data_IF_734748476195
#
_entry.id   IF_734748476195
#
_cell.length_a   1.000
_cell.length_b   1.000
_cell.length_c   1.000
_cell.angle_alpha   90.00
_cell.angle_beta   90.00
_cell.angle_gamma   90.00
#
_symmetry.space_group_name_H-M   'P 1'
#
loop_
_entity.id
_entity.type
_entity.pdbx_description
1 polymer ?
#
# COMPACT_ATOMS: atom_id res chain seq x y z
N UNK A 1 -43.13 14.04 2.87
CA UNK A 1 -42.58 14.09 1.78
C UNK A 1 -41.38 15.06 1.36
N UNK A 2 -39.97 14.88 2.36
CA UNK A 2 -39.18 15.31 2.57
C UNK A 2 -38.13 16.69 0.97
N UNK A 3 -38.51 17.79 0.93
CA UNK A 3 -37.75 18.09 -0.11
C UNK A 3 -36.23 18.21 -0.30
N UNK A 4 -35.98 16.94 -1.09
CA UNK A 4 -34.53 17.12 -1.57
C UNK A 4 -34.21 18.56 -1.56
N UNK A 5 -33.38 18.97 -0.65
CA UNK A 5 -32.63 20.51 -0.36
C UNK A 5 -31.84 20.88 -2.38
N UNK A 6 -32.20 21.30 -3.06
CA UNK A 6 -31.69 22.36 -4.07
C UNK A 6 -29.75 22.16 -3.77
N UNK A 7 -29.33 21.42 -4.87
CA UNK A 7 -27.29 21.98 -3.97
C UNK A 7 -26.84 23.06 -3.72
N UNK A 8 -27.64 24.28 -4.86
CA UNK A 8 -26.96 25.91 -3.88
C UNK A 8 -27.47 25.60 -2.69
N UNK A 9 -28.55 24.94 -1.79
CA UNK A 9 -28.55 25.32 -0.86
C UNK A 9 -27.78 24.76 0.42
N UNK A 10 -27.32 23.45 -0.03
CA UNK A 10 -26.58 22.80 0.86
C UNK A 10 -25.30 23.46 0.39
N UNK A 11 -24.46 23.36 -0.28
CA UNK A 11 -23.61 24.84 -0.77
C UNK A 11 -23.52 26.05 0.77
N UNK A 12 -24.74 26.31 0.39
CA UNK A 12 -24.64 27.69 1.30
C UNK A 12 -24.72 27.44 2.47
N UNK A 13 -25.51 26.53 3.52
CA UNK A 13 -25.41 25.80 4.68
C UNK A 13 -23.92 24.84 4.94
N UNK A 14 -23.57 24.78 4.00
CA UNK A 14 -21.92 23.96 3.86
C UNK A 14 -20.88 25.55 4.30
N UNK A 15 -21.09 26.82 3.82
CA UNK A 15 -20.82 27.92 3.60
C UNK A 15 -20.98 28.44 4.79
N UNK A 16 -21.83 28.66 5.45
CA UNK A 16 -22.59 28.89 6.46
C UNK A 16 -22.00 28.46 7.31
N UNK A 17 -22.08 26.65 7.78
CA UNK A 17 -21.23 26.01 8.63
C UNK A 17 -19.52 26.60 8.66
N UNK A 18 -19.12 26.63 7.48
CA UNK A 18 -17.79 26.99 7.34
C UNK A 18 -17.28 28.10 8.32
N UNK A 19 -18.60 29.55 8.11
CA UNK A 19 -18.00 30.71 8.38
C UNK A 19 -18.21 30.57 9.88
N UNK A 20 -19.40 30.13 10.67
CA UNK A 20 -19.33 29.54 12.07
C UNK A 20 -18.20 29.05 12.46
N UNK A 21 -17.38 28.13 12.14
CA UNK A 21 -16.16 27.84 12.63
C UNK A 21 -15.08 28.50 13.27
N UNK A 22 -15.41 29.62 13.13
CA UNK A 22 -14.97 30.71 13.35
C UNK A 22 -13.72 30.31 14.87
N UNK A 23 -12.19 30.84 14.89
CA UNK A 23 -11.04 29.59 15.83
C UNK A 23 -11.33 29.38 17.08
N UNK A 24 -12.44 29.73 17.97
CA UNK A 24 -12.35 30.07 19.13
C UNK A 24 -13.64 29.64 19.70
N UNK A 25 -15.01 29.03 19.33
CA UNK A 25 -16.46 28.80 19.71
C UNK A 25 -16.58 27.22 20.48
N UNK A 26 -15.91 26.07 19.35
CA UNK A 26 -16.36 24.67 19.62
C UNK A 26 -15.57 23.55 19.38
N UNK A 27 -14.55 23.30 20.06
CA UNK A 27 -14.17 21.41 20.19
C UNK A 27 -14.89 20.93 19.03
N UNK A 28 -16.02 20.87 19.00
CA UNK A 28 -17.09 19.98 18.61
C UNK A 28 -17.45 19.88 17.00
N UNK A 29 -17.39 21.37 16.09
CA UNK A 29 -17.09 22.08 15.18
C UNK A 29 -15.82 20.83 14.04
N UNK A 30 -14.80 20.62 14.67
CA UNK A 30 -13.83 19.91 14.64
C UNK A 30 -14.37 18.46 13.91
N UNK A 31 -14.74 18.23 15.06
CA UNK A 31 -15.36 16.45 14.59
C UNK A 31 -16.14 16.81 13.13
N UNK A 32 -16.98 17.47 12.88
CA UNK A 32 -17.95 17.00 11.35
C UNK A 32 -17.18 18.10 9.99
N UNK A 33 -16.68 18.87 10.90
CA UNK A 33 -15.29 19.00 9.60
C UNK A 33 -14.51 17.86 9.09
N UNK A 34 -13.91 17.23 10.11
CA UNK A 34 -12.97 16.34 9.38
C UNK A 34 -13.58 14.87 8.86
N UNK A 35 -15.12 14.59 9.33
CA UNK A 35 -15.55 14.36 9.00
C UNK A 35 -16.22 13.99 7.54
N UNK A 36 -16.51 15.45 7.42
CA UNK A 36 -16.86 15.92 5.83
C UNK A 36 -16.01 15.84 4.97
N UNK A 37 -14.43 16.20 5.65
CA UNK A 37 -13.26 15.57 4.57
C UNK A 37 -12.98 14.46 4.27
N UNK A 38 -13.01 13.48 5.56
CA UNK A 38 -12.97 12.35 4.96
C UNK A 38 -13.85 11.70 4.00
N UNK A 39 -15.08 11.87 4.17
CA UNK A 39 -16.16 11.53 3.54
C UNK A 39 -16.14 11.76 1.92
N UNK A 40 -15.56 13.11 1.83
CA UNK A 40 -14.85 13.68 0.63
C UNK A 40 -13.73 12.83 -0.44
N UNK A 41 -13.06 11.73 0.52
CA UNK A 41 -11.69 11.34 -0.22
C UNK A 41 -11.63 10.31 -0.02
N UNK A 42 -13.03 9.20 0.40
CA UNK A 42 -12.73 8.00 0.74
C UNK A 42 -13.28 7.02 -0.70
N UNK A 43 -12.35 6.02 -0.87
CA UNK A 43 -12.74 4.99 -1.69
C UNK A 43 -14.09 4.59 -2.01
N UNK A 44 -14.47 4.59 -0.85
CA UNK A 44 -16.16 3.62 -0.63
C UNK A 44 -16.82 4.19 0.55
N UNK A 45 -18.06 3.94 1.05
CA UNK A 45 -18.77 4.74 2.07
C UNK A 45 -18.21 4.06 2.99
N UNK A 46 -18.12 4.85 4.55
CA UNK A 46 -17.78 4.06 5.62
C UNK A 46 -18.90 3.68 6.18
N UNK A 47 -18.75 3.28 7.49
CA UNK A 47 -19.74 3.06 8.30
C UNK A 47 -20.23 3.80 9.46
N UNK A 48 -20.87 3.72 10.26
CA UNK A 48 -21.11 4.60 10.98
C UNK A 48 -19.78 4.97 12.27
N UNK A 49 -19.74 3.21 12.56
CA UNK A 49 -18.74 3.65 13.43
C UNK A 49 -17.04 3.76 12.86
N UNK A 50 -16.99 2.82 11.68
CA UNK A 50 -15.54 3.56 10.91
C UNK A 50 -15.49 5.06 10.99
N UNK A 51 -16.42 5.74 10.64
CA UNK A 51 -16.42 6.97 10.34
C UNK A 51 -16.23 7.67 11.79
N UNK A 52 -16.67 7.39 12.98
CA UNK A 52 -16.40 7.78 14.26
C UNK A 52 -15.35 7.65 14.98
N UNK A 53 -15.05 6.31 14.97
CA UNK A 53 -13.16 5.36 15.18
C UNK A 53 -12.81 6.82 14.52
N UNK A 54 -12.44 7.02 13.27
CA UNK A 54 -11.53 7.55 12.72
C UNK A 54 -11.92 9.35 12.45
N UNK A 55 -12.37 9.90 12.78
CA UNK A 55 -12.88 11.02 13.50
C UNK A 55 -12.35 11.50 14.89
N UNK A 56 -12.81 10.80 15.66
CA UNK A 56 -12.61 10.25 17.11
C UNK A 56 -10.77 10.14 17.30
N UNK A 57 -10.06 9.48 16.54
CA UNK A 57 -8.49 9.41 16.18
C UNK A 57 -7.81 10.41 16.06
N UNK A 58 -8.41 11.27 15.19
CA UNK A 58 -8.08 12.37 14.56
C UNK A 58 -7.98 13.87 15.40
N UNK A 59 -8.85 14.03 16.10
CA UNK A 59 -9.46 14.84 17.07
C UNK A 59 -8.91 14.77 18.50
N UNK A 60 -8.66 13.83 18.96
CA UNK A 60 -8.01 13.10 20.21
C UNK A 60 -6.43 13.20 19.68
N UNK A 61 -5.72 14.06 20.97
CA UNK A 61 -4.25 14.02 20.86
C UNK A 61 -3.79 12.92 22.08
N UNK A 62 -2.78 12.36 22.05
CA UNK A 62 -2.39 11.41 22.70
C UNK A 62 -2.89 9.82 23.07
N UNK A 63 -3.92 9.48 21.93
CA UNK A 63 -3.89 8.16 22.28
C UNK A 63 -2.91 7.24 21.22
N UNK A 64 -2.95 5.91 22.23
CA UNK A 64 -1.89 4.93 21.76
C UNK A 64 -2.74 3.64 22.02
N UNK A 65 -3.82 3.55 22.23
CA UNK A 65 -4.98 2.21 22.70
C UNK A 65 -6.02 2.38 21.98
N UNK A 66 -6.38 1.17 21.64
CA UNK A 66 -7.82 0.83 20.84
C UNK A 66 -9.19 1.17 21.71
N UNK A 67 -8.53 0.45 23.23
CA UNK A 67 -9.55 0.38 24.31
C UNK A 67 -9.77 2.04 24.52
N UNK A 68 -8.70 3.13 25.07
CA UNK A 68 -8.85 4.33 25.27
C UNK A 68 -9.64 4.99 24.16
N UNK A 69 -8.85 4.46 22.55
CA UNK A 69 -9.80 5.13 21.50
C UNK A 69 -11.37 5.43 21.68
N UNK A 70 -11.51 3.64 22.17
CA UNK A 70 -13.22 3.48 22.52
C UNK A 70 -13.76 4.47 23.09
N UNK A 71 -13.29 4.89 24.32
CA UNK A 71 -14.06 5.80 25.52
C UNK A 71 -14.40 7.28 24.90
N UNK A 72 -13.50 7.55 23.76
CA UNK A 72 -14.06 9.11 23.26
C UNK A 72 -15.01 8.52 21.76
N UNK A 73 -15.28 7.98 21.69
CA UNK A 73 -15.93 7.91 20.48
C UNK A 73 -17.55 7.47 21.07
N UNK A 74 -17.62 8.38 20.10
CA UNK A 74 -19.62 9.38 20.72
C UNK A 74 -20.14 9.71 19.19
N UNK A 75 -20.73 8.38 18.59
CA UNK A 75 -21.40 8.24 17.31
C UNK A 75 -22.26 8.96 17.16
N UNK A 76 -23.20 8.88 17.95
CA UNK A 76 -24.62 9.73 17.92
C UNK A 76 -24.66 10.97 17.58
N UNK A 77 -23.35 11.62 18.50
CA UNK A 77 -23.15 12.92 18.26
C UNK A 77 -22.53 13.34 17.07
N UNK A 78 -21.68 12.86 16.52
CA UNK A 78 -21.06 13.27 15.15
C UNK A 78 -22.07 12.89 14.30
N UNK A 79 -22.75 11.54 14.14
CA UNK A 79 -23.98 11.72 13.36
C UNK A 79 -25.11 12.90 13.04
N UNK A 80 -25.54 13.27 14.58
CA UNK A 80 -26.41 14.30 14.67
C UNK A 80 -25.43 15.55 14.05
N UNK A 81 -24.36 15.92 13.75
CA UNK A 81 -23.91 16.84 13.23
C UNK A 81 -23.52 17.01 12.03
N UNK A 82 -23.31 16.15 11.35
CA UNK A 82 -23.06 15.70 9.45
C UNK A 82 -24.02 15.40 8.99
N UNK A 83 -25.37 14.69 9.53
CA UNK A 83 -26.75 14.44 9.31
C UNK A 83 -27.29 15.36 7.86
N UNK A 84 -27.25 17.04 8.21
CA UNK A 84 -27.27 17.17 7.13
C UNK A 84 -26.70 17.30 5.14
N UNK A 85 -25.60 16.45 5.34
CA UNK A 85 -24.60 16.58 4.46
C UNK A 85 -24.56 15.08 4.13
N UNK A 86 -25.28 14.42 4.31
CA UNK A 86 -25.37 12.87 4.35
C UNK A 86 -26.21 12.32 3.79
N UNK A 87 -26.58 11.16 2.77
CA UNK A 87 -27.30 10.58 2.48
C UNK A 87 -28.17 9.92 3.60
N UNK A 88 -29.20 9.52 3.46
CA UNK A 88 -30.37 8.73 4.10
C UNK A 88 -29.52 7.73 4.82
N UNK A 89 -29.01 7.40 6.35
CA UNK A 89 -28.38 6.60 7.31
C UNK A 89 -29.69 5.73 8.11
N UNK A 90 -29.77 4.42 7.64
CA UNK A 90 -30.12 3.55 8.60
C UNK A 90 -29.76 3.41 10.22
N UNK A 91 -29.92 3.93 10.74
CA UNK A 91 -29.54 3.96 12.36
C UNK A 91 -29.48 2.15 13.49
N UNK A 92 -30.10 1.68 12.68
CA UNK A 92 -30.38 0.06 13.12
C UNK A 92 -28.80 -0.80 13.05
N UNK A 93 -28.52 -0.56 12.15
CA UNK A 93 -26.67 -1.18 11.81
C UNK A 93 -26.23 -0.50 11.35
N UNK A 94 -25.02 -0.24 12.54
CA UNK A 94 -24.14 0.68 12.82
C UNK A 94 -22.82 0.25 12.01
N UNK A 95 -22.64 -0.87 11.57
CA UNK A 95 -21.72 -1.39 10.96
C UNK A 95 -21.94 -1.45 9.25
N UNK A 96 -23.09 -1.39 8.86
CA UNK A 96 -23.35 -1.24 7.26
C UNK A 96 -22.49 0.17 6.59
N UNK A 97 -22.07 -0.39 5.26
CA UNK A 97 -21.37 0.92 4.80
C UNK A 97 -22.43 1.73 4.12
N UNK A 98 -22.56 2.45 4.67
CA UNK A 98 -23.69 3.47 3.90
C UNK A 98 -23.40 5.36 3.92
N UNK A 99 -22.80 5.51 4.96
CA UNK A 99 -21.98 7.09 5.42
C UNK A 99 -21.34 7.53 3.89
N UNK A 100 -21.97 8.64 3.34
CA UNK A 100 -21.66 9.55 1.96
C UNK A 100 -21.94 10.52 1.83
N UNK A 101 -21.47 11.19 1.47
CA UNK A 101 -22.40 12.81 1.20
C UNK A 101 -23.18 12.54 0.19
N UNK A 102 -24.39 13.62 0.34
CA UNK A 102 -25.40 13.94 -0.68
C UNK A 102 -25.44 14.22 -1.83
N UNK A 103 -24.62 14.76 -2.57
CA UNK A 103 -24.13 15.33 -3.61
C UNK A 103 -22.61 15.37 -4.23
N UNK A 104 -22.10 14.96 -5.28
CA UNK A 104 -20.52 15.37 -5.67
C UNK A 104 -20.67 16.37 -5.76
N UNK A 105 -21.35 17.47 -6.33
CA UNK A 105 -21.14 18.74 -5.96
C UNK A 105 -20.04 19.90 -4.60
N UNK A 106 -20.70 18.99 -3.67
CA UNK A 106 -20.25 19.19 -2.31
C UNK A 106 -18.92 18.48 -1.93
N UNK A 107 -18.79 17.44 -2.48
CA UNK A 107 -17.05 16.62 -2.24
C UNK A 107 -16.11 17.41 -3.70
N UNK A 108 -16.57 18.09 -4.39
CA UNK A 108 -15.70 18.64 -4.74
C UNK A 108 -15.69 19.92 -4.35
N UNK A 109 -16.65 20.68 -3.83
CA UNK A 109 -16.49 21.78 -2.86
C UNK A 109 -15.69 21.86 -1.67
N UNK A 110 -15.48 20.71 -1.20
CA UNK A 110 -14.48 20.29 0.19
C UNK A 110 -13.39 20.30 -0.29
N UNK A 111 -13.03 19.78 -1.27
CA UNK A 111 -11.97 19.51 -1.88
C UNK A 111 -11.26 20.95 -2.44
N UNK A 112 -11.96 21.58 -2.93
CA UNK A 112 -12.05 23.10 -3.76
C UNK A 112 -11.56 23.90 -2.57
N UNK A 113 -12.16 24.15 -1.74
CA UNK A 113 -12.00 25.09 -0.05
C UNK A 113 -10.79 24.27 0.69
N UNK A 114 -10.29 23.27 0.49
CA UNK A 114 -9.07 22.64 0.97
C UNK A 114 -7.68 23.35 0.00
N UNK A 115 -8.08 23.04 -1.07
CA UNK A 115 -6.57 23.71 -1.96
C UNK A 115 -6.52 25.47 -1.78
N UNK A 116 -7.78 26.08 -1.76
CA UNK A 116 -7.43 27.06 -1.20
C UNK A 116 -6.94 27.95 0.23
N UNK A 117 -7.30 27.22 0.76
CA UNK A 117 -6.53 27.20 2.21
C UNK A 117 -5.01 27.08 2.07
N UNK A 118 -4.64 26.30 1.85
CA UNK A 118 -3.38 26.17 2.32
C UNK A 118 -2.75 27.27 0.40
N UNK A 119 -3.43 27.72 -0.19
CA UNK A 119 -2.33 28.69 -1.36
C UNK A 119 -2.18 29.87 -0.76
N UNK A 120 -3.49 30.20 0.62
CA UNK A 120 -3.57 31.57 0.70
C UNK A 120 -2.65 31.50 2.63
N UNK A 121 -1.42 30.40 3.00
CA UNK A 121 -1.34 30.41 4.26
C UNK A 121 0.68 30.05 3.41
N UNK A 122 1.36 30.91 2.49
CA UNK A 122 2.65 30.86 2.36
C UNK A 122 3.12 31.96 3.69
N UNK A 123 2.38 32.29 4.77
CA UNK A 123 3.26 33.53 5.47
C UNK A 123 2.50 33.45 6.82
N UNK A 124 2.04 32.86 7.61
CA UNK A 124 1.38 32.73 9.02
C UNK A 124 1.74 31.36 9.50
N UNK A 125 3.34 31.48 10.34
CA UNK A 125 3.44 30.58 11.63
C UNK A 125 2.63 30.55 12.86
N UNK A 126 1.73 30.59 12.73
CA UNK A 126 0.37 30.21 13.82
C UNK A 126 0.59 28.93 14.12
N UNK A 127 1.15 28.38 15.16
CA UNK A 127 0.92 27.08 16.38
C UNK A 127 -0.92 26.78 16.31
N UNK A 128 -1.25 26.18 16.11
CA UNK A 128 -2.75 25.80 16.74
C UNK A 128 -3.63 25.27 16.21
N UNK A 129 -3.77 24.78 14.38
CA UNK A 129 -4.66 24.43 13.41
C UNK A 129 -4.38 23.14 13.35
N UNK A 130 -4.43 21.65 13.69
CA UNK A 130 -4.13 20.66 12.86
C UNK A 130 -4.73 20.52 11.63
N UNK A 131 -5.40 21.83 10.95
CA UNK A 131 -6.09 21.30 9.61
C UNK A 131 -4.85 22.17 8.83
N UNK A 132 -4.15 23.06 8.97
CA UNK A 132 -2.73 23.51 8.42
C UNK A 132 -1.87 22.32 8.12
N UNK A 133 -1.73 20.88 8.94
CA UNK A 133 -0.72 19.93 8.92
C UNK A 133 -0.78 19.06 8.12
N UNK A 134 -1.82 18.94 7.24
CA UNK A 134 -1.88 17.99 6.04
C UNK A 134 -2.13 18.81 5.02
N UNK A 135 -0.82 18.90 4.12
CA UNK A 135 -0.94 19.92 2.60
C UNK A 135 -1.78 19.09 1.92
N UNK A 136 -2.24 18.16 1.57
CA UNK A 136 -3.26 17.34 0.90
C UNK A 136 -4.13 16.37 1.19
N UNK A 137 -5.51 16.73 0.99
CA UNK A 137 -6.33 15.20 1.44
C UNK A 137 -6.07 14.02 1.85
N UNK A 138 -5.35 13.56 0.71
CA UNK A 138 -4.35 11.92 0.52
C UNK A 138 -3.64 11.95 1.97
N UNK A 139 -2.77 13.00 2.35
CA UNK A 139 -2.31 13.01 3.81
C UNK A 139 -2.60 12.89 4.86
N UNK A 140 -4.19 13.30 5.21
CA UNK A 140 -4.66 13.56 6.28
C UNK A 140 -5.25 11.98 6.46
N UNK A 141 -6.03 11.31 5.38
CA UNK A 141 -6.29 10.32 5.63
C UNK A 141 -5.48 9.16 5.84
N UNK A 142 -4.04 8.78 4.91
CA UNK A 142 -3.45 8.09 5.22
C UNK A 142 -2.55 8.62 7.08
N UNK A 143 -2.59 9.64 7.49
CA UNK A 143 -2.02 9.79 8.65
C UNK A 143 -2.97 9.14 10.20
N UNK A 144 -4.61 9.08 9.50
CA UNK A 144 -5.43 8.82 10.15
C UNK A 144 -4.94 6.94 10.38
N UNK A 145 -5.12 6.71 8.91
CA UNK A 145 -4.76 4.97 9.01
C UNK A 145 -3.55 4.43 9.48
N UNK A 146 -2.58 5.02 9.63
CA UNK A 146 -1.18 5.00 9.85
C UNK A 146 -0.68 4.62 11.34
N UNK A 147 -1.73 6.27 11.91
CA UNK A 147 -1.50 6.08 13.80
C UNK A 147 -2.78 5.35 13.90
N UNK A 148 -3.88 4.86 13.35
CA UNK A 148 -4.89 3.94 14.25
C UNK A 148 -4.11 2.19 14.26
N UNK A 149 -3.45 2.29 12.62
CA UNK A 149 -2.68 0.70 12.92
C UNK A 149 -1.40 0.57 13.56
N UNK A 150 -0.72 2.09 14.27
CA UNK A 150 0.21 2.20 15.20
C UNK A 150 -0.21 1.72 16.41
N UNK A 151 -1.70 1.39 17.04
CA UNK A 151 -2.21 1.33 18.04
C UNK A 151 -1.58 0.09 18.92
N UNK A 152 -1.56 0.31 20.24
CA UNK A 152 -0.64 -0.48 20.82
C UNK A 152 -1.05 -2.55 20.47
N UNK A 153 -2.27 -2.34 20.54
CA UNK A 153 -3.08 -4.08 20.65
C UNK A 153 -2.80 -4.82 18.68
N UNK A 154 -2.99 -3.85 18.11
CA UNK A 154 -2.46 -4.28 16.56
C UNK A 154 -1.49 -4.87 16.42
N UNK A 155 -0.62 -4.15 17.46
CA UNK A 155 1.08 -4.80 17.81
C UNK A 155 1.22 -5.71 18.44
N UNK A 156 0.25 -6.32 19.28
CA UNK A 156 0.41 -7.27 20.32
C UNK A 156 -0.80 -8.59 19.92
N UNK A 157 -1.75 -8.06 19.56
CA UNK A 157 -2.93 -9.00 19.11
C UNK A 157 -2.98 -9.74 17.77
N UNK A 158 -2.86 -10.83 17.98
CA UNK A 158 -3.69 -11.79 15.93
C UNK A 158 -4.40 -11.80 15.45
N UNK A 159 -5.09 -10.97 14.31
CA UNK A 159 -6.47 -10.66 13.59
C UNK A 159 -6.87 -12.36 13.68
N UNK A 160 -6.07 -13.33 13.40
CA UNK A 160 -6.92 -15.08 13.71
C UNK A 160 -6.35 -15.36 14.83
N UNK A 161 -7.76 -16.00 15.59
CA UNK A 161 -7.39 -16.50 16.80
C UNK A 161 -6.44 -18.16 16.31
N UNK A 162 -6.26 -18.73 17.91
CA UNK A 162 -5.85 -20.55 17.01
C UNK A 162 -6.36 -21.28 16.64
N UNK A 163 -8.10 -20.89 17.22
CA UNK A 163 -8.95 -21.70 16.53
C UNK A 163 -9.35 -21.76 15.18
N UNK A 164 -9.64 -20.19 14.98
CA UNK A 164 -9.77 -19.76 13.47
C UNK A 164 -8.67 -20.38 12.41
N UNK A 165 -7.36 -20.35 12.75
CA UNK A 165 -6.72 -21.00 12.05
C UNK A 165 -6.55 -22.02 11.72
N UNK A 166 -6.49 -23.21 13.07
CA UNK A 166 -6.80 -24.26 13.01
C UNK A 166 -8.30 -25.15 11.96
N UNK A 167 -9.11 -24.18 12.09
CA UNK A 167 -10.71 -24.23 11.46
C UNK A 167 -10.42 -23.92 9.75
N UNK A 168 -9.67 -23.27 9.62
CA UNK A 168 -8.94 -22.73 7.94
C UNK A 168 -8.24 -23.69 7.88
N UNK A 169 -7.02 -24.09 8.42
CA UNK A 169 -6.78 -25.49 8.17
C UNK A 169 -7.18 -27.26 7.36
N UNK A 170 -8.76 -27.16 8.27
CA UNK A 170 -9.63 -28.29 7.88
C UNK A 170 -10.03 -28.19 6.43
N UNK A 171 -10.47 -29.51 5.51
CA UNK A 171 -11.33 -29.51 4.72
C UNK A 171 -12.83 -28.58 5.10
N UNK A 172 -12.94 -27.83 4.33
CA UNK A 172 -14.56 -27.02 4.43
C UNK A 172 -15.45 -27.95 3.97
N UNK A 173 -16.85 -28.21 4.68
CA UNK A 173 -17.51 -29.32 4.33
C UNK A 173 -17.98 -28.81 2.56
N UNK A 174 -17.42 -28.01 2.39
CA UNK A 174 -18.14 -28.05 0.57
C UNK A 174 -17.10 -28.89 -0.17
N UNK A 175 -15.48 -28.78 0.82
CA UNK A 175 -14.60 -29.85 -0.51
C UNK A 175 -14.66 -30.79 0.14
N UNK A 176 -15.49 -31.10 0.75
CA UNK A 176 -15.47 -33.34 1.38
C UNK A 176 -16.33 -33.85 0.68
N UNK A 177 -17.19 -33.14 -0.71
CA UNK A 177 -18.09 -33.26 -1.51
C UNK A 177 -17.69 -33.27 -2.89
N UNK A 178 -17.26 -32.29 -2.99
CA UNK A 178 -17.18 -32.14 -4.63
C UNK A 178 -15.04 -32.07 -4.56
N UNK A 179 -15.11 -33.16 -5.74
CA UNK A 179 -14.03 -33.58 -6.20
C UNK A 179 -13.08 -33.09 -6.86
N UNK A 180 -13.98 -31.90 -7.58
CA UNK A 180 -13.92 -31.46 -8.86
C UNK A 180 -13.96 -29.36 -9.11
N UNK A 181 -13.84 -28.81 -8.25
CA UNK A 181 -13.93 -27.28 -8.07
C UNK A 181 -12.65 -26.91 -7.43
N UNK A 182 -11.91 -26.59 -8.45
CA UNK A 182 -10.98 -25.40 -7.89
C UNK A 182 -11.36 -24.68 -6.92
N UNK A 183 -10.81 -24.04 -5.93
CA UNK A 183 -10.69 -22.77 -5.10
C UNK A 183 -11.12 -21.78 -6.21
N UNK A 184 -12.63 -21.08 -6.15
CA UNK A 184 -12.76 -20.00 -6.85
C UNK A 184 -11.81 -18.60 -6.75
N UNK A 185 -10.90 -18.75 -7.47
CA UNK A 185 -10.12 -18.06 -7.60
C UNK A 185 -10.28 -16.76 -8.25
N UNK A 186 -10.30 -15.47 -7.01
CA UNK A 186 -10.58 -14.51 -7.37
C UNK A 186 -10.42 -13.66 -8.58
N UNK A 187 -11.22 -13.20 -9.80
CA UNK A 187 -11.03 -12.21 -10.65
C UNK A 187 -11.40 -10.96 -10.90
N UNK A 188 -10.45 -10.18 -11.21
CA UNK A 188 -10.12 -9.04 -11.43
C UNK A 188 -11.96 -8.13 -11.66
N UNK A 189 -12.58 -8.74 -12.63
CA UNK A 189 -13.72 -8.59 -13.10
C UNK A 189 -14.88 -8.54 -11.85
N UNK A 190 -14.69 -8.89 -10.59
CA UNK A 190 -15.59 -9.12 -9.44
C UNK A 190 -15.23 -8.11 -8.46
N UNK A 191 -16.49 -7.65 -7.76
CA UNK A 191 -15.69 -6.97 -6.66
C UNK A 191 -15.55 -7.72 -5.35
N UNK A 192 -14.99 -7.17 -4.48
CA UNK A 192 -14.36 -8.22 -3.54
C UNK A 192 -15.98 -8.74 -2.63
N UNK A 193 -16.62 -7.70 -2.34
CA UNK A 193 -18.45 -7.85 -2.00
C UNK A 193 -18.92 -8.88 -2.56
N UNK A 194 -18.91 -8.94 -3.86
CA UNK A 194 -19.72 -10.03 -4.67
C UNK A 194 -18.71 -11.37 -4.53
N UNK A 195 -17.38 -11.64 -4.67
CA UNK A 195 -16.40 -12.76 -4.55
C UNK A 195 -16.84 -12.96 -2.98
N UNK A 196 -16.84 -12.52 -1.80
CA UNK A 196 -16.85 -13.26 -0.68
C UNK A 196 -18.27 -12.96 -0.02
N UNK A 197 -19.40 -13.03 -0.28
CA UNK A 197 -20.52 -12.77 -0.26
C UNK A 197 -21.07 -14.08 0.40
N UNK A 198 -20.88 -14.96 0.28
CA UNK A 198 -21.52 -16.78 0.96
C UNK A 198 -20.17 -17.49 1.66
N UNK A 199 -19.27 -16.42 1.88
CA UNK A 199 -17.70 -16.93 2.67
C UNK A 199 -18.17 -16.63 4.52
N UNK A 200 -17.73 -18.02 4.89
CA UNK A 200 -17.50 -17.80 6.38
C UNK A 200 -16.44 -16.23 6.62
N UNK A 201 -17.36 -15.56 8.04
CA UNK A 201 -16.71 -14.39 8.29
C UNK A 201 -15.98 -14.26 9.59
N UNK A 202 -14.84 -13.64 9.85
CA UNK A 202 -14.28 -13.04 11.28
C UNK A 202 -14.29 -11.58 11.61
N UNK A 203 -14.50 -11.41 12.60
CA UNK A 203 -14.57 -10.21 13.35
C UNK A 203 -13.13 -9.57 13.60
N UNK A 204 -12.43 -8.38 13.33
CA UNK A 204 -11.68 -7.96 14.01
C UNK A 204 -11.66 -7.17 14.91
N UNK A 205 -12.87 -6.73 15.53
CA UNK A 205 -13.59 -6.08 16.77
C UNK A 205 -13.72 -6.99 17.51
N UNK A 206 -13.86 -8.70 17.85
CA UNK A 206 -14.19 -9.34 18.64
C UNK A 206 -12.70 -9.61 18.98
N UNK A 207 -11.81 -9.60 18.32
CA UNK A 207 -10.09 -9.76 18.72
C UNK A 207 -10.02 -8.20 19.41
N UNK A 208 -10.59 -7.24 19.57
CA UNK A 208 -10.43 -5.76 20.13
C UNK A 208 -9.33 -5.21 18.89
N UNK A 209 -9.24 -4.88 17.82
CA UNK A 209 -8.69 -4.06 17.57
C UNK A 209 -9.47 -3.28 16.42
N UNK A 210 -11.04 -2.84 17.19
CA UNK A 210 -11.84 -1.76 16.89
C UNK A 210 -11.99 -1.70 15.51
N UNK A 211 -13.21 -0.70 15.25
CA UNK A 211 -14.16 -0.79 14.45
C UNK A 211 -13.50 -0.30 12.95
N UNK A 212 -12.65 0.67 13.12
CA UNK A 212 -11.67 1.35 11.99
C UNK A 212 -10.63 0.15 11.21
N UNK A 213 -10.16 -0.90 12.28
CA UNK A 213 -9.00 -1.77 11.24
C UNK A 213 -9.37 -2.30 9.96
N UNK A 214 -10.21 -2.56 9.29
CA UNK A 214 -10.44 -3.01 8.32
C UNK A 214 -10.20 -2.23 7.56
N UNK A 215 -10.85 -1.10 6.95
CA UNK A 215 -10.80 0.12 6.53
C UNK A 215 -9.12 0.71 6.38
N UNK A 216 -8.33 0.99 7.67
CA UNK A 216 -7.10 1.51 7.65
C UNK A 216 -5.53 0.30 7.21
N UNK A 217 -6.20 -0.72 7.43
CA UNK A 217 -5.62 -2.29 6.83
C UNK A 217 -5.35 -2.01 5.89
N UNK A 218 -6.70 -2.19 4.56
CA UNK A 218 -6.88 -2.32 3.72
C UNK A 218 -6.12 -1.24 2.27
N UNK A 219 -6.76 0.09 2.95
CA UNK A 219 -6.90 1.61 2.65
C UNK A 219 -5.54 2.20 2.20
N UNK A 220 -4.69 2.25 3.98
CA UNK A 220 -3.76 2.78 3.72
C UNK A 220 -2.73 2.96 2.35
N UNK A 221 -2.31 1.73 2.01
CA UNK A 221 -1.63 1.58 0.54
C UNK A 221 -2.06 2.14 -0.28
N UNK A 222 -2.91 2.46 -0.60
CA UNK A 222 -3.77 3.63 -1.81
C UNK A 222 -3.30 5.01 -1.55
N UNK A 223 -3.19 5.42 -0.15
CA UNK A 223 -3.44 6.64 -0.19
C UNK A 223 -1.58 6.68 0.20
N UNK A 224 -0.99 5.66 0.40
CA UNK A 224 0.77 5.81 0.57
C UNK A 224 1.10 5.97 -0.81
N UNK A 225 0.95 5.40 -1.21
CA UNK A 225 1.08 5.52 -3.23
C UNK A 225 0.85 7.44 -4.02
N UNK A 226 -0.06 7.92 -3.36
CA UNK A 226 -0.85 8.62 -3.76
C UNK A 226 0.34 10.40 -3.24
N UNK A 227 0.42 10.10 -1.90
CA UNK A 227 1.19 10.95 -1.01
C UNK A 227 2.79 11.97 -1.83
N UNK A 228 2.43 13.06 -2.18
CA UNK A 228 3.66 14.07 -2.46
C UNK A 228 4.52 14.34 -1.43
N UNK A 229 5.73 15.18 -1.96
CA UNK A 229 6.59 15.53 -1.19
C UNK A 229 6.30 16.58 0.06
N UNK A 230 5.55 17.19 0.01
CA UNK A 230 4.72 17.96 0.59
C UNK A 230 3.90 17.64 1.94
N UNK A 231 3.76 16.32 1.83
CA UNK A 231 2.42 15.37 2.88
C UNK A 231 3.23 14.27 3.23
N UNK A 232 4.05 13.97 3.44
CA UNK A 232 4.66 12.66 3.58
C UNK A 232 4.96 12.32 4.88
N UNK A 233 4.75 10.64 4.73
CA UNK A 233 4.10 10.66 6.66
C UNK A 233 5.54 10.22 7.11
N UNK A 234 5.61 10.45 8.28
CA UNK A 234 6.71 10.20 9.33
C UNK A 234 7.09 9.06 8.95
N UNK A 235 8.53 8.68 8.56
CA UNK A 235 9.34 7.67 8.14
C UNK A 235 9.48 6.52 9.03
N UNK A 236 9.57 7.12 10.58
CA UNK A 236 9.67 6.33 11.68
C UNK A 236 8.64 5.48 11.86
N UNK A 237 7.27 5.69 11.72
CA UNK A 237 5.49 5.41 11.85
C UNK A 237 5.50 4.26 10.54
N UNK A 238 6.16 4.79 9.56
CA UNK A 238 6.31 3.32 8.17
C UNK A 238 7.04 2.17 8.80
N UNK A 239 8.43 2.80 9.16
CA UNK A 239 9.26 1.66 9.56
C UNK A 239 8.56 0.78 10.55
N UNK A 240 7.55 1.58 12.01
CA UNK A 240 7.43 0.77 13.01
C UNK A 240 5.86 -0.20 12.68
N UNK A 241 5.52 0.64 10.88
CA UNK A 241 4.33 -0.40 10.81
C UNK A 241 4.22 -1.32 9.80
N UNK A 242 5.80 -1.26 9.14
CA UNK A 242 6.08 -2.41 8.39
C UNK A 242 7.43 -3.24 8.71
N UNK A 243 7.85 -3.27 10.26
CA UNK A 243 9.10 -4.08 10.73
C UNK A 243 8.61 -5.34 10.60
N UNK A 244 9.78 -5.83 9.77
CA UNK A 244 9.96 -7.41 9.53
C UNK A 244 9.74 -8.30 10.61
N UNK A 245 9.38 -9.30 10.38
CA UNK A 245 8.72 -10.71 11.50
C UNK A 245 7.58 -9.66 12.65
N UNK A 246 7.32 -8.05 12.70
CA UNK A 246 6.39 -8.00 13.77
C UNK A 246 4.59 -8.28 13.53
N UNK A 247 3.74 -8.29 14.30
CA UNK A 247 2.57 -8.88 14.14
C UNK A 247 1.88 -7.89 13.64
N UNK A 248 2.77 -6.35 13.50
CA UNK A 248 1.66 -5.13 12.72
C UNK A 248 1.68 -5.49 11.49
N UNK A 249 2.86 -5.72 10.67
CA UNK A 249 3.22 -6.44 9.43
C UNK A 249 1.97 -7.51 8.93
N UNK A 250 2.33 -8.45 9.74
CA UNK A 250 1.37 -9.63 9.48
C UNK A 250 0.21 -9.22 9.68
N UNK A 251 -0.35 -8.26 10.54
CA UNK A 251 -1.92 -8.19 10.95
C UNK A 251 -2.31 -7.57 9.84
N UNK A 252 -1.95 -6.46 9.42
CA UNK A 252 -2.61 -5.57 8.59
C UNK A 252 -2.97 -6.06 6.95
N UNK A 253 -1.30 -6.71 6.36
CA UNK A 253 -1.23 -7.31 5.51
C UNK A 253 -1.98 -8.87 5.05
N UNK A 254 -2.57 -9.45 6.47
CA UNK A 254 -3.70 -10.75 6.34
C UNK A 254 -5.00 -9.67 6.06
N UNK A 255 -5.24 -8.80 7.10
CA UNK A 255 -7.16 -8.10 6.61
C UNK A 255 -6.85 -7.26 5.07
N UNK A 256 -5.85 -6.63 4.49
CA UNK A 256 -5.99 -6.21 3.29
C UNK A 256 -6.21 -6.77 2.14
N UNK A 257 -5.75 -8.76 2.48
CA UNK A 257 -6.35 -9.74 1.21
C UNK A 257 -7.91 -9.90 1.52
N UNK A 258 -8.44 -9.38 2.78
CA UNK A 258 -9.96 -9.55 2.74
C UNK A 258 -10.70 -8.94 3.33
N UNK A 259 -10.89 -7.37 2.43
CA UNK A 259 -11.41 -6.36 2.88
C UNK A 259 -13.13 -6.93 3.39
N UNK A 260 -13.59 -7.71 3.31
CA UNK A 260 -15.30 -7.76 3.89
C UNK A 260 -14.95 -9.33 4.79
N UNK A 261 -13.37 -9.30 5.17
CA UNK A 261 -13.25 -10.38 6.76
C UNK A 261 -14.17 -11.61 6.22
N UNK A 262 -13.29 -12.21 5.02
CA UNK A 262 -13.85 -13.79 4.77
C UNK A 262 -12.43 -14.57 4.71
N UNK A 263 -12.72 -15.23 5.65
CA UNK A 263 -11.78 -16.44 5.98
C UNK A 263 -10.95 -16.69 4.82
N UNK A 264 -11.47 -16.70 3.93
CA UNK A 264 -9.97 -17.27 2.65
C UNK A 264 -9.66 -15.60 1.98
N UNK A 265 -8.48 -15.87 2.00
CA UNK A 265 -8.03 -14.94 1.27
C UNK A 265 -7.92 -14.72 -0.02
N UNK A 266 -8.08 -13.60 -0.76
CA UNK A 266 -8.42 -13.16 -2.18
C UNK A 266 -7.19 -13.86 -3.20
N UNK A 267 -6.22 -13.46 -2.07
CA UNK A 267 -4.59 -13.68 -2.81
C UNK A 267 -3.89 -13.93 -2.01
N UNK A 268 -2.44 -14.34 -2.12
CA UNK A 268 -1.12 -14.93 -1.59
C UNK A 268 -0.88 -13.74 -1.36
N UNK A 269 -0.40 -13.50 0.00
CA UNK A 269 0.60 -12.34 0.22
C UNK A 269 1.56 -12.53 1.54
N UNK A 270 2.48 -13.14 1.54
CA UNK A 270 3.02 -13.32 2.51
C UNK A 270 3.92 -12.45 3.59
N UNK A 271 3.47 -12.03 4.48
CA UNK A 271 3.93 -11.33 5.33
C UNK A 271 5.92 -10.88 5.42
N UNK A 272 6.07 -12.20 5.51
CA UNK A 272 7.55 -12.18 6.26
C UNK A 272 8.63 -12.43 4.54
N UNK A 273 7.70 -11.94 3.88
CA UNK A 273 8.82 -11.77 2.67
C UNK A 273 8.69 -10.01 2.30
N UNK A 274 8.09 -9.62 3.31
CA UNK A 274 7.97 -7.94 3.50
C UNK A 274 9.01 -7.29 4.44
N UNK A 275 9.00 -6.18 4.44
CA UNK A 275 9.91 -5.18 5.65
C UNK A 275 9.38 -3.86 4.88
N UNK A 276 10.01 -2.86 5.33
CA UNK A 276 9.43 -1.04 5.19
C UNK A 276 10.26 -0.79 3.77
N UNK A 277 11.04 -1.05 3.55
CA UNK A 277 11.27 -0.79 2.23
C UNK A 277 10.91 -1.70 0.97
N UNK A 278 10.87 -2.86 1.19
CA UNK A 278 9.80 -3.33 -0.31
C UNK A 278 8.32 -3.25 0.32
N UNK A 279 7.88 -2.98 1.00
CA UNK A 279 6.32 -2.55 1.04
C UNK A 279 6.91 -0.94 0.49
N UNK A 280 7.43 -0.28 0.76
CA UNK A 280 7.98 1.06 -0.11
C UNK A 280 7.74 1.21 -1.60
N UNK A 281 8.58 0.25 -1.95
CA UNK A 281 8.86 -0.41 -2.84
C UNK A 281 7.14 -0.35 -3.90
N UNK A 282 6.77 -1.59 -3.23
CA UNK A 282 5.54 -1.81 -3.83
C UNK A 282 4.26 -1.28 -3.86
N UNK A 283 4.42 -0.08 -2.58
CA UNK A 283 3.26 0.75 -2.25
C UNK A 283 3.40 1.88 -2.51
N UNK A 284 4.57 2.74 -1.44
CA UNK A 284 4.97 4.08 -1.37
C UNK A 284 4.91 4.72 -2.83
N UNK A 285 4.79 6.38 -2.62
CA UNK A 285 4.82 7.16 -3.37
C UNK A 285 6.63 7.23 -3.97
N UNK A 286 6.84 7.75 -5.05
CA UNK A 286 8.58 8.01 -5.61
C UNK A 286 9.31 8.78 -4.62
N UNK A 287 8.23 9.74 -4.08
CA UNK A 287 8.97 10.84 -3.42
C UNK A 287 9.48 9.97 -1.90
N UNK A 288 8.63 8.95 -1.14
CA UNK A 288 8.71 8.27 -0.02
C UNK A 288 9.46 7.47 -0.41
N UNK A 289 9.57 6.57 -1.47
CA UNK A 289 10.61 5.76 -1.91
C UNK A 289 12.58 6.62 -2.04
N UNK A 290 12.28 7.72 -1.65
CA UNK A 290 14.04 8.60 -1.85
C UNK A 290 13.75 8.77 -0.43
N UNK A 291 12.64 8.96 0.38
CA UNK A 291 12.83 9.40 1.99
C UNK A 291 13.40 7.81 2.53
N UNK A 292 13.23 7.01 2.24
CA UNK A 292 13.00 5.60 2.44
C UNK A 292 14.43 5.60 2.47
N UNK A 293 15.14 5.21 1.08
CA UNK A 293 16.07 5.27 0.86
C UNK A 293 17.39 6.10 1.10
N UNK A 294 17.12 7.51 1.67
CA UNK A 294 17.62 8.84 1.92
C UNK A 294 18.30 8.20 3.64
N UNK A 295 16.63 8.36 4.41
CA UNK A 295 16.84 8.56 5.66
C UNK A 295 17.19 7.54 6.53
N UNK A 296 16.50 6.09 6.18
CA UNK A 296 16.50 4.98 7.24
C UNK A 296 17.88 4.54 7.15
N UNK A 297 17.70 3.67 8.62
CA UNK A 297 18.67 2.89 8.54
C UNK A 297 18.67 1.46 8.61
N UNK A 298 19.34 0.86 7.65
CA UNK A 298 19.11 -0.11 7.37
C UNK A 298 20.42 -1.34 8.22
N UNK A 299 20.55 -0.76 8.98
CA UNK A 299 21.09 -1.90 9.87
C UNK A 299 20.44 -2.05 11.32
N UNK A 300 19.10 -1.38 11.83
CA UNK A 300 18.30 -1.56 12.66
C UNK A 300 17.55 -2.40 13.21
N UNK A 301 17.48 -3.69 12.36
CA UNK A 301 17.04 -4.80 12.47
C UNK A 301 15.33 -3.95 12.31
N UNK A 302 14.91 -3.55 11.73
CA UNK A 302 13.99 -3.31 11.28
C UNK A 302 13.63 -4.07 9.96
N UNK A 303 14.50 -4.40 9.17
CA UNK A 303 14.54 -4.30 8.12
C UNK A 303 15.27 -6.01 7.40
N UNK A 304 14.35 -6.94 6.66
CA UNK A 304 15.00 -8.06 6.25
C UNK A 304 16.45 -7.96 6.02
N UNK A 305 17.39 -9.04 5.99
CA UNK A 305 18.27 -9.11 5.25
C UNK A 305 18.37 -8.85 3.61
N UNK A 306 19.07 -8.64 2.97
CA UNK A 306 18.81 -8.52 1.49
C UNK A 306 18.00 -7.65 1.07
N UNK A 307 17.36 -6.81 1.96
CA UNK A 307 16.42 -5.39 2.32
C UNK A 307 15.79 -5.38 0.17
N UNK A 308 17.15 -4.83 -0.04
CA UNK A 308 17.00 -4.20 -1.28
C UNK A 308 16.77 -5.12 -2.42
N UNK A 309 17.23 -6.42 -2.13
CA UNK A 309 17.05 -7.55 -3.16
C UNK A 309 15.84 -7.98 -3.21
N UNK A 310 15.04 -8.20 -1.61
CA UNK A 310 13.78 -8.29 -1.40
C UNK A 310 12.41 -7.63 -1.95
N UNK A 311 12.87 -6.09 -1.70
CA UNK A 311 12.55 -4.74 -2.34
C UNK A 311 12.18 -4.94 -4.08
N UNK A 312 13.37 -5.51 -4.69
CA UNK A 312 13.69 -5.77 -5.79
C UNK A 312 12.77 -7.02 -6.48
N UNK A 313 12.44 -7.64 -6.17
CA UNK A 313 11.75 -8.93 -6.43
C UNK A 313 10.65 -8.61 -6.22
N UNK A 314 9.99 -7.97 -5.48
CA UNK A 314 8.50 -7.61 -5.24
C UNK A 314 7.95 -6.48 -6.41
N UNK A 315 9.13 -5.63 -6.65
CA UNK A 315 9.13 -4.82 -7.96
C UNK A 315 8.93 -5.52 -9.06
N UNK A 316 9.92 -6.65 -9.26
CA UNK A 316 9.86 -7.37 -10.66
C UNK A 316 8.55 -8.57 -10.55
N UNK A 317 7.77 -9.07 -9.29
CA UNK A 317 6.61 -9.46 -9.65
C UNK A 317 4.91 -8.73 -9.64
N UNK A 318 5.12 -7.68 -8.97
CA UNK A 318 4.22 -6.37 -8.55
C UNK A 318 4.15 -5.59 -9.03
N UNK A 319 5.27 -4.79 -8.83
CA UNK A 319 5.08 -3.20 -8.67
C UNK A 319 5.35 -2.47 -9.83
N UNK A 320 5.67 -1.38 -10.26
CA UNK A 320 6.68 -0.57 -11.24
C UNK A 320 8.60 -0.40 -11.61
N UNK A 321 8.39 -1.49 -12.73
CA UNK A 321 9.88 -1.07 -12.91
C UNK A 321 11.07 -0.40 -13.26
N UNK A 322 10.27 0.73 -12.98
CA UNK A 322 11.33 1.90 -12.91
C UNK A 322 11.92 2.57 -12.12
N UNK A 323 11.76 2.36 -10.96
CA UNK A 323 12.22 2.23 -9.25
C UNK A 323 12.95 1.36 -9.01
N UNK A 324 13.14 0.03 -10.01
CA UNK A 324 14.68 -0.40 -9.94
C UNK A 324 15.63 0.11 -9.95
N UNK A 325 15.64 1.34 -10.65
CA UNK A 325 16.94 2.05 -11.27
C UNK A 325 17.17 2.63 -9.52
N UNK A 326 16.24 2.81 -8.75
CA UNK A 326 16.71 3.80 -7.46
C UNK A 326 17.26 2.83 -6.57
N UNK A 327 16.73 1.60 -6.29
CA UNK A 327 17.43 0.80 -5.61
C UNK A 327 18.63 0.13 -6.27
N UNK A 328 19.24 0.57 -7.70
CA UNK A 328 20.14 -0.40 -8.05
C UNK A 328 21.22 0.41 -8.02
N UNK A 329 21.11 1.84 -7.77
CA UNK A 329 22.12 3.00 -7.69
C UNK A 329 22.47 3.36 -6.39
N UNK A 330 21.61 3.10 -5.75
CA UNK A 330 21.59 3.50 -4.23
C UNK A 330 22.77 3.04 -3.59
N UNK A 331 23.46 4.13 -3.02
CA UNK A 331 25.57 3.53 -2.92
C UNK A 331 25.19 2.68 -1.46
N UNK A 332 24.38 2.47 -0.39
CA UNK A 332 24.26 2.09 0.63
C UNK A 332 23.72 0.37 0.20
N UNK A 333 22.82 0.48 -0.32
CA UNK A 333 22.20 -1.14 -0.86
C UNK A 333 22.27 -1.38 -2.50
N UNK A 334 22.60 -0.84 -3.13
CA UNK A 334 22.75 -0.93 -4.60
C UNK A 334 23.73 -2.00 -4.58
N UNK A 335 24.75 -2.50 -3.16
CA UNK A 335 25.70 -4.08 -3.88
C UNK A 335 24.60 -5.04 -3.93
N UNK A 336 23.63 -4.97 -3.55
CA UNK A 336 23.05 -6.36 -3.17
C UNK A 336 22.33 -6.52 -4.46
N UNK A 337 22.41 -5.67 -4.90
CA UNK A 337 21.96 -5.98 -6.42
C UNK A 337 22.70 -5.99 -7.86
N UNK A 338 23.70 -5.65 -7.89
CA UNK A 338 24.77 -5.39 -8.95
C UNK A 338 25.71 -6.96 -8.79
N UNK A 339 25.26 -7.87 -9.53
CA UNK A 339 25.52 -9.17 -9.15
C UNK A 339 24.56 -9.94 -10.09
N UNK A 340 25.53 -11.36 -10.04
CA UNK A 340 24.81 -12.15 -11.19
C UNK A 340 23.49 -12.47 -10.89
N UNK A 341 23.26 -13.24 -9.31
CA UNK A 341 22.20 -13.61 -9.04
C UNK A 341 21.16 -12.55 -9.07
N UNK A 342 20.88 -11.40 -8.74
CA UNK A 342 19.88 -10.72 -9.56
C UNK A 342 19.24 -10.50 -10.26
N UNK A 343 20.17 -10.55 -11.76
CA UNK A 343 20.20 -10.73 -12.93
C UNK A 343 19.46 -11.90 -13.58
N UNK A 344 20.03 -13.38 -12.67
CA UNK A 344 18.97 -14.38 -13.04
C UNK A 344 17.60 -14.40 -11.85
N UNK A 345 17.38 -13.51 -10.86
CA UNK A 345 16.50 -13.30 -10.65
C UNK A 345 15.55 -13.03 -12.00
N UNK A 346 16.23 -11.84 -12.27
CA UNK A 346 15.36 -10.54 -13.51
C UNK A 346 14.37 -12.12 -14.48
N UNK A 347 15.51 -12.99 -15.23
CA UNK A 347 15.23 -13.84 -15.84
C UNK A 347 14.40 -14.53 -15.37
N UNK A 348 14.64 -15.05 -14.28
CA UNK A 348 13.37 -15.87 -13.80
C UNK A 348 12.22 -15.17 -13.75
N UNK A 349 11.64 -14.48 -12.68
CA UNK A 349 10.63 -13.58 -13.10
C UNK A 349 9.59 -13.12 -14.32
N UNK A 350 10.64 -12.53 -15.51
CA UNK A 350 10.66 -12.33 -16.68
C UNK A 350 9.93 -13.36 -17.69
N UNK A 351 10.43 -14.93 -17.29
CA UNK A 351 10.23 -16.29 -17.70
C UNK A 351 8.62 -16.61 -17.00
N UNK A 352 8.30 -16.15 -15.74
CA UNK A 352 6.72 -16.74 -15.33
C UNK A 352 5.88 -15.33 -15.07
N UNK A 353 6.30 -14.66 -15.96
CA UNK A 353 5.31 -13.08 -15.93
C UNK A 353 5.53 -12.65 -17.06
N UNK A 354 6.14 -13.06 -18.66
CA UNK A 354 6.35 -12.13 -19.42
C UNK A 354 5.32 -12.36 -20.38
N UNK A 355 4.12 -13.05 -20.38
CA UNK A 355 2.81 -13.30 -20.65
C UNK A 355 1.71 -11.91 -20.37
N UNK A 356 2.02 -11.66 -19.13
CA UNK A 356 1.28 -10.94 -18.07
C UNK A 356 1.41 -9.30 -17.93
N UNK A 357 2.88 -9.17 -17.99
CA UNK A 357 3.41 -7.91 -18.29
C UNK A 357 4.35 -7.55 -19.27
N UNK A 358 4.15 -6.83 -20.09
CA UNK A 358 4.94 -6.68 -21.24
C UNK A 358 5.66 -5.80 -21.03
N UNK A 359 6.20 -4.53 -20.29
CA UNK A 359 7.19 -3.62 -19.70
C UNK A 359 8.06 -4.24 -19.17
N UNK A 360 9.26 -4.50 -19.66
CA UNK A 360 10.18 -5.24 -18.53
C UNK A 360 11.63 -4.28 -19.40
N UNK A 361 11.88 -3.25 -20.09
CA UNK A 361 12.48 -2.31 -20.44
C UNK A 361 13.57 -1.66 -19.23
N UNK A 362 13.25 -1.50 -18.58
CA UNK A 362 13.63 -0.61 -17.17
C UNK A 362 14.44 -1.81 -16.37
N UNK A 363 14.05 -3.29 -15.97
CA UNK A 363 14.70 -3.78 -15.62
C UNK A 363 15.96 -4.55 -16.44
N UNK A 364 15.61 -4.70 -17.69
CA UNK A 364 16.95 -4.77 -18.70
C UNK A 364 17.49 -3.85 -19.01
N UNK A 365 17.46 -2.58 -18.69
CA UNK A 365 18.22 -1.16 -19.09
C UNK A 365 19.41 -1.45 -17.64
N UNK A 366 19.09 -1.96 -16.54
CA UNK A 366 20.67 -1.90 -15.36
C UNK A 366 21.50 -3.20 -16.03
N UNK A 367 21.49 -4.11 -17.03
CA UNK A 367 22.79 -4.62 -17.76
C UNK A 367 23.63 -3.74 -18.28
N UNK A 368 22.96 -2.09 -18.84
CA UNK A 368 23.85 -1.11 -19.57
C UNK A 368 24.91 -0.59 -18.70
N UNK A 369 24.47 -0.53 -16.87
CA UNK A 369 25.18 0.04 -16.07
C UNK A 369 26.28 -0.81 -15.68
N UNK A 370 26.06 -2.34 -15.87
CA UNK A 370 26.67 -3.32 -15.28
C UNK A 370 28.32 -3.71 -16.39
N UNK A 371 28.50 -3.02 -17.09
CA UNK A 371 29.40 -4.01 -17.92
C UNK A 371 30.65 -3.56 -17.70
N UNK A 372 30.97 -2.77 -17.48
CA UNK A 372 32.69 -2.80 -16.32
C UNK A 372 32.79 -3.54 -15.30
N UNK A 373 31.61 -3.58 -14.55
CA UNK A 373 31.88 -4.35 -13.56
C UNK A 373 31.95 -5.99 -13.76
N UNK A 374 30.77 -6.44 -14.68
CA UNK A 374 30.22 -7.61 -15.16
C UNK A 374 31.85 -8.87 -15.54
N UNK A 375 32.63 -7.13 -16.52
CA UNK A 375 34.07 -7.83 -17.23
C UNK A 375 35.12 -7.90 -15.95
N UNK A 376 34.78 -6.87 -15.26
CA UNK A 376 36.08 -6.97 -13.65
C UNK A 376 35.59 -8.52 -12.82
N UNK A 377 34.63 -8.74 -12.78
CA UNK A 377 34.06 -10.18 -12.07
C UNK A 377 33.66 -11.52 -13.17
N UNK A 378 33.89 -11.65 -14.49
CA UNK A 378 33.96 -12.32 -15.08
C UNK A 378 32.85 -13.12 -14.88
N UNK A 379 31.81 -12.44 -14.97
CA UNK A 379 30.25 -13.56 -14.90
C UNK A 379 29.67 -13.01 -16.74
N UNK A 380 29.96 -12.19 -17.17
CA UNK A 380 29.12 -11.85 -18.20
C UNK A 380 28.63 -12.90 -19.71
N UNK A 381 29.56 -14.12 -18.95
CA UNK A 381 29.81 -15.22 -20.30
C UNK A 381 28.53 -16.06 -19.42
N UNK A 382 28.65 -16.12 -18.38
CA UNK A 382 27.52 -17.27 -17.24
C UNK A 382 25.90 -16.39 -17.38
N UNK A 383 26.06 -15.24 -17.67
CA UNK A 383 24.57 -14.39 -17.87
C UNK A 383 24.59 -14.48 -19.01
N UNK A 384 25.03 -14.58 -20.48
CA UNK A 384 24.64 -14.59 -21.58
C UNK A 384 24.08 -16.30 -21.60
N UNK A 385 24.70 -16.80 -21.41
CA UNK A 385 24.69 -18.48 -21.39
C UNK A 385 22.71 -18.65 -20.32
N UNK A 386 22.67 -17.94 -19.19
CA UNK A 386 21.65 -18.17 -19.15
C UNK A 386 20.13 -17.47 -19.49
N UNK A 387 20.59 -16.41 -20.01
CA UNK A 387 19.93 -15.64 -21.39
C UNK A 387 19.51 -16.29 -22.12
N UNK A 388 20.32 -17.26 -23.16
CA UNK A 388 20.00 -17.93 -23.87
C UNK A 388 19.32 -19.42 -23.78
N UNK A 389 19.80 -19.80 -22.51
CA UNK A 389 18.93 -20.76 -22.13
C UNK A 389 17.73 -20.43 -21.95
N UNK A 390 17.23 -19.70 -20.99
CA UNK A 390 16.22 -19.06 -21.02
C UNK A 390 15.22 -18.67 -22.15
N UNK A 391 15.92 -18.31 -23.37
CA UNK A 391 14.97 -17.54 -24.39
C UNK A 391 14.79 -16.00 -24.18
N UNK A 392 15.84 -16.09 -23.30
CA UNK A 392 15.82 -13.84 -22.86
C UNK A 392 16.03 -13.21 -23.72
N UNK A 393 15.86 -13.32 -25.18
CA UNK A 393 16.47 -12.20 -26.33
C UNK A 393 16.56 -10.94 -25.60
N UNK A 394 15.99 -10.36 -24.93
CA UNK A 394 16.82 -8.60 -24.69
C UNK A 394 17.71 -8.81 -23.94
N UNK A 395 18.26 -9.65 -23.38
CA UNK A 395 19.62 -9.71 -22.16
C UNK A 395 20.04 -10.26 -23.39
N UNK A 396 20.15 -10.85 -24.22
CA UNK A 396 21.10 -11.60 -24.98
C UNK A 396 21.36 -10.72 -25.73
N UNK A 397 20.42 -9.91 -26.52
CA UNK A 397 20.93 -8.47 -27.60
C UNK A 397 21.92 -7.62 -26.87
N UNK A 398 21.10 -6.92 -25.65
CA UNK A 398 21.97 -6.26 -24.72
C UNK A 398 23.56 -6.73 -24.84
N UNK A 399 23.74 -7.80 -24.41
CA UNK A 399 25.01 -8.38 -24.20
C UNK A 399 25.70 -8.41 -25.10
N UNK A 400 25.21 -9.07 -26.61
CA UNK A 400 26.05 -8.93 -28.07
C UNK A 400 26.05 -7.79 -28.28
N UNK A 401 25.51 -6.30 -28.11
CA UNK A 401 25.16 -5.02 -28.29
C UNK A 401 26.53 -4.11 -27.60
N UNK A 402 26.27 -4.37 -26.24
CA UNK A 402 27.73 -3.86 -25.06
C UNK A 402 28.58 -4.66 -25.77
N UNK A 403 28.88 -5.99 -26.28
CA UNK A 403 30.75 -6.81 -26.22
C UNK A 403 30.88 -5.87 -27.64
N UNK A 404 29.81 -5.24 -28.57
CA UNK A 404 30.31 -4.56 -29.87
C UNK A 404 30.91 -3.12 -29.40
N UNK A 405 30.96 -2.63 -27.84
CA UNK A 405 31.64 -1.66 -27.85
C UNK A 405 32.34 -1.77 -26.20
N UNK A 406 32.78 -3.02 -26.15
CA UNK A 406 33.17 -3.23 -24.93
C UNK A 406 34.25 -4.34 -25.11
N UNK A 407 35.68 -4.27 -25.25
CA UNK A 407 36.54 -5.04 -25.96
C UNK A 407 36.79 -6.44 -24.16
N UNK A 408 36.92 -6.12 -23.34
CA UNK A 408 36.54 -6.83 -22.10
C UNK A 408 35.67 -7.76 -22.41
N UNK A 409 34.21 -7.22 -22.33
CA UNK A 409 33.31 -7.87 -22.64
C UNK A 409 33.21 -8.72 -23.67
N UNK A 410 33.51 -8.24 -24.72
CA UNK A 410 34.05 -9.10 -26.15
C UNK A 410 34.62 -10.22 -26.21
N UNK A 411 35.88 -10.05 -25.04
CA UNK A 411 37.20 -10.88 -25.02
C UNK A 411 36.40 -12.16 -24.26
N UNK A 412 35.85 -12.03 -23.11
CA UNK A 412 35.17 -12.68 -22.21
C UNK A 412 33.89 -13.96 -22.90
N UNK A 413 33.11 -13.38 -23.82
CA UNK A 413 32.02 -14.16 -24.66
C UNK A 413 32.95 -14.81 -25.68
N UNK A 414 33.91 -14.20 -26.09
CA UNK A 414 34.48 -15.50 -27.62
C UNK A 414 35.64 -16.01 -26.69
N UNK A 415 36.04 -15.74 -25.76
CA UNK A 415 36.80 -17.08 -25.13
C UNK A 415 36.29 -18.27 -24.87
N UNK A 416 34.88 -18.46 -24.09
CA UNK A 416 34.88 -19.27 -23.45
C UNK A 416 33.67 -20.24 -24.91
N UNK A 417 32.98 -19.16 -26.17
CA UNK A 417 33.06 -19.81 -26.92
C UNK A 417 34.12 -20.81 -27.90
N UNK A 418 35.22 -20.76 -27.94
CA UNK A 418 35.90 -20.92 -28.20
C UNK A 418 36.79 -21.94 -27.35
N UNK A 419 35.99 -22.82 -25.91
CA UNK A 419 36.18 -23.31 -24.94
C UNK A 419 35.21 -24.68 -25.49
N UNK A 420 34.03 -24.32 -26.20
CA UNK A 420 32.96 -25.36 -26.27
C UNK A 420 32.80 -26.53 -27.14
N UNK A 421 32.79 -27.62 -26.53
CA UNK A 421 33.66 -29.19 -27.73
C UNK A 421 32.58 -28.93 -28.53
N UNK A 422 33.54 -28.94 -29.68
CA UNK A 422 32.43 -28.69 -31.51
C UNK A 422 31.99 -30.56 -31.30
N UNK A 423 30.73 -30.51 -31.15
CA UNK A 423 29.78 -31.38 -31.58
C UNK A 423 30.03 -32.04 -32.57
N UNK A 424 30.91 -32.43 -33.01
CA UNK A 424 30.75 -33.09 -34.66
C UNK A 424 29.52 -33.57 -35.20
N UNK A 425 29.81 -33.16 -36.65
CA UNK A 425 28.40 -33.26 -37.01
C UNK A 425 28.01 -34.47 -37.39
N UNK A 426 27.07 -35.71 -37.08
CA UNK A 426 26.77 -37.23 -37.13
C UNK A 426 26.82 -37.30 -39.12
N UNK A 427 27.69 -38.30 -39.11
CA UNK A 427 27.53 -38.46 -40.49
C UNK A 427 26.80 -39.10 -41.21
#
# INVERSE_FOLDING_TARGET
MDAIPLPDQVSELYNDFLSRCAPNEHKDWGLAITALKLLAITHRPFSILELSWAVTLHTAHHVTTVDDLSKLVDHQKLMSMIQPFITSVELDDLRKYQVQLIDKSLQDLIKKNWATKYSNTEGSHSSGDDGQRFASPEALILDICVRYLLLDEIGVKFVFSEEQIAISELPQASDLFNDEKDPVKYNSHCSWEAWEEDMPRFSPTERGLGEFFVYASCYWPEYYRLVTAEALPRLASIEKLCQADSNRIRNWTQQNRRPGCAMPPRFPFDSQLYDPLSITCLYGSVDMLHVMLRDSNFDNGNFLEMTALKGADQLLQWGDLSRLRELFLDPRLGHQLRNLDFFRLIIRRWRESSVCRPDWEDAFALIDLMRDQMVQQQWGYELWCMAASAGCAPIVQRLLSGARHNEGLRRELLHEFSLMPQVAPLK
#
